data_IF_508988809335
#
_entry.id   IF_508988809335
#
_cell.length_a   1.000
_cell.length_b   1.000
_cell.length_c   1.000
_cell.angle_alpha   90.00
_cell.angle_beta   90.00
_cell.angle_gamma   90.00
#
_symmetry.space_group_name_H-M   'P 1'
#
loop_
_entity.id
_entity.type
_entity.pdbx_description
1 polymer ?
#
# COMPACT_ATOMS: atom_id res chain seq x y z
N UNK A 1 10.18 2.79 -20.65
CA UNK A 1 8.89 4.09 -20.05
C UNK A 1 9.83 4.80 -19.52
N UNK A 2 9.57 6.40 -20.26
CA UNK A 2 9.95 7.68 -20.50
C UNK A 2 10.09 8.55 -19.68
N UNK A 3 9.24 8.12 -18.57
CA UNK A 3 9.12 9.20 -17.29
C UNK A 3 10.25 9.07 -16.13
N UNK A 4 10.75 7.71 -16.15
CA UNK A 4 12.04 7.38 -15.28
C UNK A 4 13.35 8.41 -16.13
N UNK A 5 13.60 8.39 -17.04
CA UNK A 5 14.64 9.22 -17.05
C UNK A 5 14.70 10.70 -17.15
N UNK A 6 13.73 11.27 -16.92
CA UNK A 6 13.64 12.66 -16.49
C UNK A 6 14.61 13.21 -15.39
N UNK A 7 15.28 14.18 -15.15
CA UNK A 7 16.26 14.42 -13.93
C UNK A 7 15.03 15.27 -12.98
N UNK A 8 14.28 16.10 -13.63
CA UNK A 8 13.51 17.14 -12.92
C UNK A 8 12.54 16.46 -11.72
N UNK A 9 12.31 17.07 -10.65
CA UNK A 9 11.81 16.90 -9.64
C UNK A 9 9.87 16.90 -9.97
N UNK A 10 9.31 15.38 -9.79
CA UNK A 10 7.87 15.47 -10.42
C UNK A 10 7.35 14.06 -9.75
N UNK A 11 5.90 14.14 -9.19
CA UNK A 11 5.76 13.24 -8.71
C UNK A 11 4.51 12.24 -9.99
N UNK A 12 4.95 10.71 -9.29
CA UNK A 12 4.20 9.62 -10.47
C UNK A 12 3.67 8.98 -9.66
N UNK A 13 2.55 8.95 -9.80
CA UNK A 13 1.01 7.87 -9.27
C UNK A 13 1.14 7.00 -10.36
N UNK A 14 0.65 5.72 -9.66
CA UNK A 14 0.78 4.48 -10.36
C UNK A 14 -0.33 3.45 -9.86
N UNK A 15 -0.93 2.55 -10.41
CA UNK A 15 -0.70 1.18 -10.21
C UNK A 15 -0.24 0.06 -9.92
N UNK A 16 -0.37 -1.16 -9.46
CA UNK A 16 -1.40 -1.13 -8.38
C UNK A 16 -0.56 -0.96 -6.99
N UNK A 17 -1.84 -0.48 -6.49
CA UNK A 17 -1.47 -0.22 -4.86
C UNK A 17 -0.71 -1.09 -3.49
N UNK A 18 -0.46 -2.27 -4.61
CA UNK A 18 0.13 -3.53 -3.75
C UNK A 18 1.37 -3.72 -4.45
N UNK A 19 1.49 -3.01 -5.29
CA UNK A 19 3.15 -3.01 -6.21
C UNK A 19 3.04 -4.44 -6.67
N UNK A 20 2.81 -5.05 -6.76
CA UNK A 20 2.85 -6.71 -7.27
C UNK A 20 2.58 -7.36 -8.99
N UNK A 21 2.26 -6.62 -9.72
CA UNK A 21 2.06 -6.20 -11.17
C UNK A 21 2.17 -5.07 -11.84
N UNK A 22 2.63 -4.75 -13.10
CA UNK A 22 1.98 -3.44 -13.87
C UNK A 22 3.04 -2.13 -13.91
N UNK A 23 3.35 -1.18 -14.14
CA UNK A 23 4.25 -0.48 -14.37
C UNK A 23 4.85 0.69 -13.07
N UNK A 24 4.35 0.20 -12.10
CA UNK A 24 4.49 0.44 -10.41
C UNK A 24 5.82 -0.28 -10.20
N UNK A 25 6.11 -1.54 -10.69
CA UNK A 25 7.31 -2.16 -10.77
C UNK A 25 8.36 -1.74 -12.01
N UNK A 26 8.20 -0.99 -12.78
CA UNK A 26 9.05 -0.78 -13.50
C UNK A 26 9.73 0.80 -12.65
N UNK A 27 8.54 1.76 -11.99
CA UNK A 27 9.11 3.03 -11.70
C UNK A 27 9.74 2.72 -10.04
N UNK A 28 9.46 1.78 -9.28
CA UNK A 28 10.07 0.91 -8.04
C UNK A 28 11.45 0.51 -8.56
N UNK A 29 11.86 -0.07 -10.01
CA UNK A 29 12.85 -0.68 -10.13
C UNK A 29 14.07 0.47 -10.21
N UNK A 30 13.33 1.77 -10.96
CA UNK A 30 14.38 2.86 -11.31
C UNK A 30 14.79 4.03 -9.76
N UNK A 31 13.79 4.01 -9.34
CA UNK A 31 13.68 5.21 -8.74
C UNK A 31 14.00 4.59 -6.97
N UNK A 32 13.66 3.32 -6.31
CA UNK A 32 13.93 2.79 -4.95
C UNK A 32 15.22 2.71 -4.53
N UNK A 33 16.34 3.00 -5.19
CA UNK A 33 17.65 2.82 -4.92
C UNK A 33 17.99 4.61 -4.75
N UNK A 34 17.49 5.57 -4.92
CA UNK A 34 17.85 6.65 -5.53
C UNK A 34 17.28 6.99 -3.95
N UNK A 35 18.10 7.60 -3.00
CA UNK A 35 17.66 8.11 -2.14
C UNK A 35 17.23 9.39 -1.55
N UNK A 36 17.29 10.87 -2.73
CA UNK A 36 16.92 11.76 -2.78
C UNK A 36 14.79 11.69 -3.05
N UNK A 37 14.71 10.32 -3.12
CA UNK A 37 13.34 9.95 -3.65
C UNK A 37 12.69 9.42 -2.57
N UNK A 38 11.51 9.78 -2.45
CA UNK A 38 10.01 9.03 -1.72
C UNK A 38 9.38 7.92 -1.95
N UNK A 39 9.12 7.14 -1.65
CA UNK A 39 7.82 6.09 -2.17
C UNK A 39 6.72 6.27 -1.07
N UNK A 40 5.44 6.44 -1.18
CA UNK A 40 4.53 7.36 -0.59
C UNK A 40 3.51 5.83 -1.04
N UNK A 41 2.78 5.07 0.25
CA UNK A 41 1.82 4.70 0.25
C UNK A 41 0.81 5.07 0.98
N UNK A 42 -0.41 4.76 0.42
CA UNK A 42 -1.75 4.91 0.43
C UNK A 42 -2.67 3.91 0.98
N UNK A 43 -3.40 4.25 1.60
CA UNK A 43 -4.44 2.61 2.15
C UNK A 43 -4.37 1.63 2.59
N UNK A 44 -5.04 0.74 2.25
CA UNK A 44 -4.91 -1.10 3.07
C UNK A 44 -4.01 -1.30 2.57
N UNK A 45 -2.84 -2.62 3.73
CA UNK A 45 -1.95 -3.71 3.03
C UNK A 45 -2.68 -4.93 3.25
N UNK A 46 -2.24 -6.04 2.18
CA UNK A 46 -2.64 -7.15 2.18
C UNK A 46 -1.20 -7.86 2.37
N UNK A 47 -0.77 -8.52 3.02
CA UNK A 47 0.07 -9.39 3.99
C UNK A 47 0.87 -10.31 2.58
N UNK A 48 2.07 -9.95 2.51
CA UNK A 48 2.67 -10.98 1.79
C UNK A 48 2.89 -10.38 0.44
N UNK A 49 2.60 -8.88 0.27
CA UNK A 49 2.79 -8.11 -1.21
C UNK A 49 4.24 -7.44 -0.52
N UNK A 50 4.58 -7.30 -1.80
CA UNK A 50 6.27 -6.17 -1.62
C UNK A 50 5.54 -5.19 -0.98
N UNK A 51 4.65 -4.25 -1.14
CA UNK A 51 4.57 -3.29 -0.35
C UNK A 51 4.75 -3.69 0.88
N UNK A 52 4.11 -4.50 1.42
CA UNK A 52 4.32 -5.08 3.21
C UNK A 52 5.41 -5.11 3.33
N UNK A 53 6.23 -5.72 2.39
CA UNK A 53 7.48 -6.28 2.92
C UNK A 53 8.45 -4.95 2.95
N UNK A 54 8.05 -4.00 1.88
CA UNK A 54 8.83 -2.78 1.56
C UNK A 54 8.25 -2.11 3.18
N UNK A 55 7.42 -1.83 3.74
CA UNK A 55 6.90 -1.11 4.68
C UNK A 55 7.53 -2.26 6.28
N UNK A 56 7.69 -3.16 6.34
CA UNK A 56 8.20 -3.94 7.46
C UNK A 56 10.05 -3.77 7.05
N UNK A 57 10.52 -2.90 6.25
CA UNK A 57 12.05 -2.26 6.19
C UNK A 57 13.19 -3.21 5.82
N UNK A 58 12.46 -4.29 4.58
CA UNK A 58 13.48 -4.79 3.92
C UNK A 58 14.18 -3.65 3.31
N UNK A 59 15.85 -4.00 3.06
CA UNK A 59 16.51 -3.33 3.09
C UNK A 59 17.22 -3.61 1.08
N UNK A 60 17.16 -4.90 1.04
CA UNK A 60 16.83 -5.26 -0.68
C UNK A 60 15.70 -6.27 -1.33
N UNK A 61 14.93 -6.18 -2.20
CA UNK A 61 14.50 -6.74 -2.90
C UNK A 61 14.76 -7.11 -4.29
N UNK A 62 13.83 -8.06 -4.50
CA UNK A 62 14.08 -8.79 -6.19
C UNK A 62 12.91 -7.90 -7.14
N UNK A 63 12.72 -7.06 -8.34
CA UNK A 63 11.86 -6.23 -9.07
C UNK A 63 12.29 -6.78 -10.37
N UNK A 64 11.67 -7.23 -11.19
CA UNK A 64 11.60 -7.88 -12.48
C UNK A 64 13.24 -8.40 -12.65
N UNK A 65 13.09 -9.15 -11.96
CA UNK A 65 14.74 -10.27 -11.81
C UNK A 65 15.98 -9.97 -11.49
N UNK A 66 16.10 -8.36 -10.70
CA UNK A 66 17.13 -7.44 -10.74
C UNK A 66 17.25 -7.24 -9.46
N UNK A 67 17.96 -7.65 -8.31
CA UNK A 67 18.24 -7.16 -7.42
C UNK A 67 18.36 -5.11 -6.48
N UNK A 68 17.19 -4.96 -6.43
CA UNK A 68 17.24 -3.38 -5.99
C UNK A 68 17.79 -3.01 -4.10
N UNK A 69 18.40 -2.39 -4.17
CA UNK A 69 18.54 -1.62 -2.68
C UNK A 69 17.56 -0.60 -2.53
N UNK A 70 17.07 -0.30 -1.25
CA UNK A 70 15.57 0.75 -0.80
C UNK A 70 16.92 1.75 0.03
N UNK A 71 16.73 2.73 -0.74
CA UNK A 71 17.43 3.57 -0.11
C UNK A 71 16.69 4.74 0.05
N UNK A 72 15.36 4.90 -1.03
CA UNK A 72 14.39 6.00 -1.09
C UNK A 72 13.50 5.86 0.14
N UNK A 73 12.99 7.15 0.73
CA UNK A 73 12.29 7.18 1.89
C UNK A 73 11.39 6.79 1.89
N UNK A 74 10.70 6.05 2.96
CA UNK A 74 9.41 5.24 2.77
C UNK A 74 8.65 6.15 3.48
N UNK A 75 7.23 6.31 3.04
CA UNK A 75 5.92 7.20 4.24
C UNK A 75 4.78 5.96 3.80
N UNK A 76 4.02 5.67 5.03
CA UNK A 76 2.59 4.98 5.17
C UNK A 76 1.88 6.41 5.37
N UNK A 77 0.93 7.16 4.58
CA UNK A 77 -0.19 7.89 5.01
C UNK A 77 -1.65 6.82 5.03
N UNK A 78 -1.99 6.59 7.04
CA UNK A 78 -3.00 5.83 7.53
C UNK A 78 -3.74 6.75 6.96
N UNK A 79 -5.20 6.25 6.86
CA UNK A 79 -6.60 6.78 6.99
C UNK A 79 -7.48 6.89 5.49
N UNK A 80 -6.68 6.93 4.57
CA UNK A 80 -7.30 7.04 3.29
C UNK A 80 -7.58 5.72 2.36
N UNK A 81 -8.01 4.33 2.82
CA UNK A 81 -8.05 3.38 2.21
C UNK A 81 -9.62 4.04 2.06
N UNK A 82 -10.58 4.53 2.35
CA UNK A 82 -12.08 4.39 1.93
C UNK A 82 -12.97 3.58 2.44
N UNK A 83 -12.34 2.45 3.20
CA UNK A 83 -12.38 1.30 4.29
C UNK A 83 -13.00 2.02 5.84
N UNK A 84 -14.16 1.65 5.58
CA UNK A 84 -15.15 1.54 7.35
C UNK A 84 -13.86 1.09 8.28
N UNK A 85 -13.60 2.09 9.00
CA UNK A 85 -12.49 1.48 10.29
C UNK A 85 -14.50 0.62 10.99
N UNK A 86 -13.53 0.08 12.42
CA UNK A 86 -14.07 -0.66 13.04
C UNK A 86 -14.66 -0.14 13.82
N UNK A 87 -14.70 1.33 14.20
CA UNK A 87 -15.30 1.89 14.99
C UNK A 87 -17.07 2.23 14.04
N UNK A 88 -16.32 3.22 12.95
CA UNK A 88 -17.59 3.27 11.73
C UNK A 88 -18.56 1.96 11.41
N UNK A 89 -18.22 0.82 11.43
CA UNK A 89 -18.75 -0.14 11.40
C UNK A 89 -19.63 -0.68 12.33
N UNK A 90 -19.16 -0.63 13.66
CA UNK A 90 -20.03 -0.44 14.84
C UNK A 90 -20.86 0.44 15.23
N UNK A 91 -20.53 1.71 15.03
CA UNK A 91 -21.56 2.58 15.05
C UNK A 91 -23.04 2.25 13.83
N UNK A 92 -22.20 2.18 12.75
CA UNK A 92 -23.71 2.01 11.70
C UNK A 92 -24.01 0.71 12.21
N UNK A 93 -23.97 -0.05 12.84
CA UNK A 93 -24.98 -1.28 12.93
C UNK A 93 -25.64 -0.89 14.24
N UNK A 94 -25.25 0.04 15.04
CA UNK A 94 -25.75 0.98 16.54
C UNK A 94 -26.94 1.32 15.76
N UNK A 95 -27.22 1.72 15.09
CA UNK A 95 -28.54 2.91 13.90
C UNK A 95 -29.19 2.25 13.12
N UNK A 96 -29.32 0.80 13.30
CA UNK A 96 -30.35 -0.12 12.91
C UNK A 96 -31.38 -0.24 13.74
N UNK A 97 -32.73 0.31 13.60
CA UNK A 97 -33.91 0.43 14.24
C UNK A 97 -34.23 -0.76 14.77
N UNK A 98 -34.38 -2.27 13.86
CA UNK A 98 -34.65 -3.56 14.58
C UNK A 98 -32.93 -4.32 14.11
N UNK A 99 -32.33 -4.92 15.16
CA UNK A 99 -31.24 -5.24 15.29
C UNK A 99 -31.28 -6.78 14.62
N UNK A 100 -30.44 -7.33 13.47
CA UNK A 100 -30.05 -7.96 13.11
C UNK A 100 -30.00 -9.20 14.03
N UNK A 101 -30.60 -10.69 13.50
CA UNK A 101 -30.59 -11.48 14.82
C UNK A 101 -29.33 -12.32 14.63
N UNK A 102 -28.35 -11.43 13.03
CA UNK A 102 -27.58 -13.20 12.73
C UNK A 102 -26.51 -11.72 11.92
N UNK A 103 -25.55 -11.59 12.24
CA UNK A 103 -24.16 -10.85 10.77
C UNK A 103 -23.24 -11.74 10.69
N UNK A 104 -22.58 -11.77 9.64
CA UNK A 104 -21.94 -12.48 8.95
C UNK A 104 -20.81 -11.39 8.16
N UNK A 105 -19.44 -11.24 8.91
CA UNK A 105 -18.81 -10.31 8.35
C UNK A 105 -17.40 -11.37 6.63
N UNK A 106 -17.34 -10.65 6.10
CA UNK A 106 -16.75 -11.21 4.99
C UNK A 106 -15.49 -10.20 4.99
N UNK A 107 -13.49 -10.75 4.70
CA UNK A 107 -12.91 -9.77 4.23
C UNK A 107 -12.27 -9.14 5.54
N UNK A 108 -12.82 -9.23 6.53
CA UNK A 108 -11.63 -9.13 7.79
C UNK A 108 -10.56 -9.52 8.27
N UNK A 109 -9.64 -9.35 8.83
CA UNK A 109 -8.33 -10.14 9.26
C UNK A 109 -9.04 -10.26 10.43
N UNK A 110 -8.31 -11.95 10.91
CA UNK A 110 -8.80 -12.38 12.29
C UNK A 110 -8.32 -11.97 13.47
N UNK A 111 -7.42 -10.94 13.35
CA UNK A 111 -6.45 -10.31 14.58
C UNK A 111 -6.63 -9.50 14.93
N UNK A 112 -7.97 -8.63 14.74
CA UNK A 112 -8.67 -7.43 15.25
C UNK A 112 -9.88 -7.87 16.25
N UNK A 113 -9.17 -8.60 17.41
CA UNK A 113 -10.42 -8.78 18.30
C UNK A 113 -9.06 -9.20 19.59
#
# INVERSE_FOLDING_TARGET
MRLNHYTFPKVIISSSGMCTVGRIRHHLKHNLWQSRNSLVFVGYQVEGTLRRKILDGIKKTKILGEDIVIESEIHDLKGFSGHADQKFLLNWISKFKKKPKKSFYSSWRREIF
#
